data_IF_616610868940
#
_entry.id   IF_616610868940
#
_cell.length_a   1.000
_cell.length_b   1.000
_cell.length_c   1.000
_cell.angle_alpha   90.00
_cell.angle_beta   90.00
_cell.angle_gamma   90.00
#
_symmetry.space_group_name_H-M   'P 1'
#
loop_
_entity.id
_entity.type
_entity.pdbx_description
1 polymer ?
#
# COMPACT_ATOMS: atom_id res chain seq x y z
N UNK A 1 -39.25 -40.18 26.78
CA UNK A 1 -38.64 -41.40 25.93
C UNK A 1 -39.76 -40.03 24.56
N UNK A 2 -40.04 -39.26 24.84
CA UNK A 2 -40.73 -38.34 23.59
C UNK A 2 -39.91 -37.29 23.36
N UNK A 3 -38.99 -37.15 24.22
CA UNK A 3 -38.45 -35.83 24.13
C UNK A 3 -37.40 -35.75 23.26
N UNK A 4 -36.26 -36.86 23.60
CA UNK A 4 -35.42 -37.26 22.61
C UNK A 4 -35.91 -37.87 20.90
N UNK A 5 -36.63 -38.15 20.77
CA UNK A 5 -37.28 -38.19 19.60
C UNK A 5 -37.10 -37.30 18.31
N UNK A 6 -37.69 -35.98 19.66
CA UNK A 6 -38.62 -34.96 18.23
C UNK A 6 -37.07 -33.83 18.55
N UNK A 7 -36.27 -34.33 19.40
CA UNK A 7 -34.59 -33.72 19.15
C UNK A 7 -33.86 -34.29 17.65
N UNK A 8 -34.04 -35.86 17.98
CA UNK A 8 -33.17 -35.82 16.91
C UNK A 8 -33.88 -36.06 15.39
N UNK A 9 -35.41 -35.76 15.16
CA UNK A 9 -36.20 -35.03 14.33
C UNK A 9 -35.61 -33.86 14.20
N UNK A 10 -35.88 -32.67 14.32
CA UNK A 10 -35.10 -31.68 14.48
C UNK A 10 -33.74 -31.33 13.78
N UNK A 11 -32.92 -32.12 14.34
CA UNK A 11 -31.41 -31.89 13.97
C UNK A 11 -31.27 -32.23 12.37
N UNK A 12 -31.85 -34.18 12.30
CA UNK A 12 -31.81 -34.58 10.92
C UNK A 12 -32.58 -33.76 10.03
N UNK A 13 -33.90 -32.90 10.37
CA UNK A 13 -34.40 -31.79 9.39
C UNK A 13 -33.37 -30.56 8.80
N UNK A 14 -32.84 -30.26 10.01
CA UNK A 14 -32.04 -28.92 9.91
C UNK A 14 -30.84 -29.23 8.85
N UNK A 15 -30.09 -30.75 9.21
CA UNK A 15 -29.49 -31.11 8.48
C UNK A 15 -29.41 -31.21 6.82
N UNK A 16 -30.93 -31.39 6.67
CA UNK A 16 -31.31 -31.68 4.78
C UNK A 16 -31.44 -30.35 4.54
N UNK A 17 -31.54 -29.57 5.58
CA UNK A 17 -32.31 -27.96 5.10
C UNK A 17 -30.65 -27.21 4.55
N UNK A 18 -29.81 -28.24 5.50
CA UNK A 18 -28.08 -27.03 5.18
C UNK A 18 -27.86 -27.73 3.93
N UNK A 19 -27.82 -29.25 3.80
CA UNK A 19 -26.91 -30.35 2.50
C UNK A 19 -27.99 -29.06 1.27
N UNK A 20 -29.27 -29.05 1.37
CA UNK A 20 -30.04 -28.76 0.27
C UNK A 20 -30.01 -27.06 0.09
N UNK A 21 -29.12 -26.27 1.21
CA UNK A 21 -28.71 -24.82 1.00
C UNK A 21 -27.35 -25.44 0.15
N UNK A 22 -26.67 -26.05 0.85
CA UNK A 22 -25.13 -26.08 0.18
C UNK A 22 -25.15 -26.88 -1.43
N UNK A 23 -26.15 -27.23 -1.44
CA UNK A 23 -26.39 -27.74 -3.29
C UNK A 23 -27.45 -26.43 -4.10
N UNK A 24 -27.90 -26.07 -3.31
CA UNK A 24 -28.20 -24.69 -4.28
C UNK A 24 -27.21 -23.42 -4.35
N UNK A 25 -26.48 -22.96 -2.98
CA UNK A 25 -25.31 -22.23 -3.60
C UNK A 25 -24.03 -23.00 -4.52
N UNK A 26 -24.24 -24.53 -4.48
CA UNK A 26 -23.14 -25.22 -5.20
C UNK A 26 -23.12 -25.25 -6.53
N UNK A 27 -24.69 -25.00 -6.94
CA UNK A 27 -25.29 -24.91 -8.27
C UNK A 27 -25.86 -23.53 -8.98
N UNK A 28 -25.25 -22.73 -8.12
CA UNK A 28 -25.47 -21.10 -8.31
C UNK A 28 -23.87 -20.93 -8.78
N UNK A 29 -23.36 -21.43 -8.19
CA UNK A 29 -21.58 -21.49 -8.35
C UNK A 29 -21.21 -22.24 -9.83
N UNK A 30 -21.69 -23.19 -9.75
CA UNK A 30 -21.20 -23.57 -11.20
C UNK A 30 -21.45 -22.82 -12.41
N UNK A 31 -22.42 -22.34 -12.58
CA UNK A 31 -23.23 -21.32 -12.83
C UNK A 31 -22.78 -19.73 -13.60
N UNK A 32 -21.94 -19.79 -12.64
CA UNK A 32 -20.96 -18.58 -11.77
C UNK A 32 -19.54 -18.54 -11.99
N UNK A 33 -19.33 -19.83 -12.65
CA UNK A 33 -17.54 -20.07 -12.64
C UNK A 33 -16.62 -19.52 -13.63
N UNK A 34 -17.18 -18.59 -14.88
CA UNK A 34 -16.51 -17.76 -15.62
C UNK A 34 -16.37 -16.43 -14.69
N UNK A 35 -17.73 -15.68 -13.87
CA UNK A 35 -17.23 -14.68 -13.35
C UNK A 35 -16.76 -15.07 -11.76
N UNK A 36 -16.77 -15.94 -11.44
CA UNK A 36 -16.08 -16.72 -10.08
C UNK A 36 -14.64 -16.78 -9.84
N UNK A 37 -14.58 -17.03 -11.39
CA UNK A 37 -12.52 -17.01 -10.98
C UNK A 37 -11.97 -15.76 -11.21
N UNK A 38 -12.76 -14.51 -12.14
CA UNK A 38 -12.43 -13.64 -12.16
C UNK A 38 -12.27 -12.86 -10.25
N UNK A 39 -13.44 -13.03 -10.01
CA UNK A 39 -13.72 -12.60 -8.15
C UNK A 39 -12.81 -13.13 -7.46
N UNK A 40 -12.39 -14.16 -7.51
CA UNK A 40 -11.68 -15.24 -6.89
C UNK A 40 -9.68 -14.65 -6.93
N UNK A 41 -9.71 -14.20 -8.23
CA UNK A 41 -8.39 -13.72 -8.38
C UNK A 41 -8.19 -12.32 -8.07
N UNK A 42 -9.03 -11.01 -8.28
CA UNK A 42 -9.47 -9.50 -7.52
C UNK A 42 -9.64 -10.03 -6.09
N UNK A 43 -10.06 -11.26 -5.50
CA UNK A 43 -10.23 -11.04 -3.80
C UNK A 43 -8.68 -11.64 -3.20
N UNK A 44 -8.24 -12.45 -3.73
CA UNK A 44 -6.47 -13.05 -3.82
C UNK A 44 -5.07 -11.48 -3.97
N UNK A 45 -5.85 -10.96 -5.04
CA UNK A 45 -4.95 -10.06 -5.22
C UNK A 45 -4.91 -8.75 -4.40
N UNK A 46 -6.46 -8.83 -3.64
CA UNK A 46 -6.87 -7.52 -3.01
C UNK A 46 -5.98 -8.05 -1.50
N UNK A 47 -6.63 -8.86 -1.00
CA UNK A 47 -5.76 -9.87 0.43
C UNK A 47 -4.12 -9.72 0.17
N UNK A 48 -3.65 -10.05 -1.26
CA UNK A 48 -2.01 -9.92 -1.14
C UNK A 48 -2.01 -8.36 -0.74
N UNK A 49 -1.99 -7.58 -1.18
CA UNK A 49 -2.04 -6.34 -1.48
C UNK A 49 -2.19 -5.08 0.24
N UNK A 50 -3.02 -6.09 0.78
CA UNK A 50 -3.47 -5.29 2.07
C UNK A 50 -2.24 -6.28 2.92
N UNK A 51 -1.70 -7.65 2.72
CA UNK A 51 -0.99 -8.26 3.77
C UNK A 51 0.55 -7.86 2.66
N UNK A 52 1.22 -6.99 1.91
CA UNK A 52 2.06 -6.59 1.49
C UNK A 52 2.67 -4.64 1.83
N UNK A 53 1.40 -4.23 2.47
CA UNK A 53 0.96 -3.15 2.92
C UNK A 53 1.14 -3.22 4.47
N UNK A 54 0.85 -3.89 5.23
CA UNK A 54 0.78 -4.01 6.27
C UNK A 54 2.27 -4.60 6.63
N UNK A 55 2.51 -4.95 6.39
CA UNK A 55 3.82 -5.29 6.19
C UNK A 55 5.26 -4.13 6.47
N UNK A 56 5.26 -4.12 4.83
CA UNK A 56 5.46 -2.63 5.09
C UNK A 56 5.71 -1.53 6.04
N UNK A 57 3.85 -1.17 6.29
CA UNK A 57 4.18 -0.24 7.00
C UNK A 57 4.71 -0.72 8.91
N UNK A 58 4.60 -2.26 8.69
CA UNK A 58 5.21 -2.50 10.30
C UNK A 58 6.76 -2.22 10.11
N UNK A 59 7.24 -2.47 9.09
CA UNK A 59 8.59 -2.19 9.32
C UNK A 59 9.19 -0.50 9.17
N UNK A 60 7.83 0.25 8.48
CA UNK A 60 7.94 1.74 8.83
C UNK A 60 7.70 1.96 10.87
N UNK A 61 7.29 1.47 11.38
CA UNK A 61 6.85 1.09 12.96
C UNK A 61 7.77 1.16 13.52
N UNK A 62 8.54 -0.28 13.00
CA UNK A 62 10.02 -0.55 13.67
C UNK A 62 11.03 0.05 14.00
N UNK A 63 11.34 1.30 12.46
CA UNK A 63 12.72 1.53 12.31
C UNK A 63 12.49 3.19 12.97
N UNK A 64 10.79 3.90 12.64
CA UNK A 64 10.45 5.30 13.24
C UNK A 64 10.76 5.08 14.85
N UNK A 65 9.95 4.08 15.20
CA UNK A 65 9.74 3.93 16.54
C UNK A 65 8.25 4.54 16.46
N UNK A 66 7.20 4.93 15.07
CA UNK A 66 5.66 5.39 15.39
C UNK A 66 4.51 4.52 16.03
N UNK A 67 4.27 4.96 16.86
CA UNK A 67 3.41 4.41 17.57
C UNK A 67 2.09 4.68 17.60
N UNK A 68 0.74 4.87 18.12
CA UNK A 68 -0.47 4.79 18.05
C UNK A 68 -0.93 5.92 16.88
N UNK A 69 -1.18 7.32 17.57
CA UNK A 69 -1.82 8.08 16.41
C UNK A 69 -0.92 8.44 15.35
N UNK A 70 0.37 8.40 15.93
CA UNK A 70 1.49 8.92 14.60
C UNK A 70 1.30 7.82 13.73
N UNK A 71 1.51 6.46 14.06
CA UNK A 71 1.04 5.19 13.22
C UNK A 71 0.40 5.30 11.99
N UNK A 72 -1.13 5.82 13.25
CA UNK A 72 -2.66 6.13 12.01
C UNK A 72 -1.94 7.01 11.05
N UNK A 73 -1.18 8.16 11.35
CA UNK A 73 -1.09 9.32 10.54
C UNK A 73 -0.14 8.84 9.45
N UNK A 74 0.69 7.39 9.54
CA UNK A 74 1.89 7.50 8.33
C UNK A 74 0.77 6.65 7.24
N UNK A 75 0.13 5.40 8.04
CA UNK A 75 -0.96 4.76 7.39
C UNK A 75 -1.88 5.44 6.69
N UNK A 76 -2.45 5.90 6.75
CA UNK A 76 -3.62 7.46 6.34
C UNK A 76 -2.89 8.29 4.63
N UNK A 77 -1.40 8.34 5.14
CA UNK A 77 -0.97 9.16 4.32
C UNK A 77 -0.58 8.38 3.44
N UNK A 78 0.22 6.64 3.71
CA UNK A 78 0.75 5.61 2.28
C UNK A 78 -0.67 5.65 1.71
N UNK A 79 -1.73 5.36 2.19
CA UNK A 79 -2.74 5.31 1.23
C UNK A 79 -3.63 6.80 0.60
N UNK A 80 -3.33 7.77 0.82
CA UNK A 80 -3.61 9.16 0.46
C UNK A 80 -2.66 8.74 -1.22
N UNK A 81 -1.58 8.80 -0.68
CA UNK A 81 -0.35 8.94 -1.64
C UNK A 81 -0.51 7.92 -3.10
N UNK A 82 -1.19 6.65 -1.87
CA UNK A 82 -1.16 5.26 -3.17
C UNK A 82 -2.65 5.76 -4.17
N UNK A 83 -3.83 6.33 -3.39
CA UNK A 83 -4.72 7.38 -4.46
C UNK A 83 -4.14 8.12 -5.28
N UNK A 84 -3.29 8.87 -4.91
CA UNK A 84 -3.29 10.34 -5.44
C UNK A 84 -2.37 10.72 -6.63
N UNK A 85 -1.11 9.31 -6.61
CA UNK A 85 0.02 9.05 -7.63
C UNK A 85 0.01 7.71 -8.09
N UNK A 86 0.80 7.43 -9.09
CA UNK A 86 0.88 5.91 -9.85
C UNK A 86 1.45 4.78 -9.39
N UNK A 87 2.07 5.45 -7.74
CA UNK A 87 2.58 4.07 -6.94
C UNK A 87 1.38 3.39 -6.33
N UNK A 88 1.67 2.63 -5.67
CA UNK A 88 1.04 1.69 -4.72
C UNK A 88 0.77 2.51 -3.01
N UNK A 89 0.16 2.30 -2.26
CA UNK A 89 0.31 2.51 -0.90
C UNK A 89 1.45 1.35 -0.26
N UNK A 90 1.49 0.44 -0.69
CA UNK A 90 2.48 -0.20 -0.19
C UNK A 90 4.27 0.44 -0.93
N UNK A 91 4.24 0.64 -1.86
CA UNK A 91 5.37 1.54 -2.38
C UNK A 91 5.62 2.97 -1.53
N UNK A 92 4.53 3.60 -1.36
CA UNK A 92 4.77 4.73 -0.71
C UNK A 92 5.09 4.13 1.32
N UNK A 93 4.77 3.10 1.31
CA UNK A 93 4.82 2.55 2.73
C UNK A 93 6.26 2.55 2.57
N UNK A 94 7.32 1.65 1.74
CA UNK A 94 8.42 1.29 1.64
C UNK A 94 9.58 2.73 1.14
N UNK A 95 9.00 3.63 1.07
CA UNK A 95 9.44 4.79 0.41
C UNK A 95 9.71 5.54 2.41
N UNK A 96 8.60 5.23 2.98
CA UNK A 96 8.91 6.22 4.35
C UNK A 96 9.36 5.09 4.69
N UNK A 97 9.89 3.73 4.75
CA UNK A 97 11.02 2.97 5.55
C UNK A 97 12.19 3.59 5.34
N UNK A 98 12.19 4.03 3.80
CA UNK A 98 13.48 4.64 3.58
C UNK A 98 13.89 5.57 4.32
N UNK A 99 13.00 6.51 4.36
CA UNK A 99 13.11 8.50 5.25
C UNK A 99 13.42 7.13 6.50
N UNK A 100 12.56 6.73 7.52
CA UNK A 100 12.42 6.18 8.47
C UNK A 100 14.34 5.83 8.73
N UNK A 101 14.68 4.89 7.82
CA UNK A 101 16.16 4.51 7.84
C UNK A 101 17.05 5.85 7.94
N UNK A 102 16.80 6.88 7.78
CA UNK A 102 17.84 8.40 7.07
C UNK A 102 17.50 8.82 8.59
N UNK A 103 16.39 8.46 9.07
CA UNK A 103 16.25 9.34 10.67
C UNK A 103 15.54 10.23 10.36
N UNK A 104 14.37 10.12 9.59
CA UNK A 104 13.17 11.27 9.61
C UNK A 104 11.94 10.65 10.89
N UNK A 105 11.71 11.63 11.27
CA UNK A 105 10.40 11.21 12.23
C UNK A 105 9.24 11.57 11.44
N UNK A 106 8.20 11.04 12.01
CA UNK A 106 6.92 11.36 11.75
C UNK A 106 6.71 12.48 10.77
N UNK A 107 6.84 13.66 11.43
CA UNK A 107 6.40 14.79 10.66
C UNK A 107 7.02 14.88 9.48
N UNK A 108 8.49 14.52 9.27
CA UNK A 108 9.25 14.81 8.29
C UNK A 108 8.89 14.07 7.15
N UNK A 109 8.34 12.66 7.59
CA UNK A 109 8.09 11.76 6.52
C UNK A 109 6.60 12.23 6.01
N UNK A 110 5.52 12.97 7.00
CA UNK A 110 4.52 12.91 6.38
C UNK A 110 4.68 14.45 5.70
N UNK A 111 5.44 15.55 5.51
CA UNK A 111 5.73 16.40 4.90
C UNK A 111 6.59 16.33 3.51
N UNK A 112 7.60 15.28 3.45
CA UNK A 112 8.74 15.12 2.76
C UNK A 112 8.10 14.17 1.49
N UNK A 113 6.97 12.98 1.60
CA UNK A 113 6.56 12.12 0.95
C UNK A 113 6.23 12.57 -0.14
N UNK A 114 5.25 13.78 -1.24
CA UNK A 114 5.13 14.00 -1.75
C UNK A 114 5.92 14.63 -2.33
N UNK A 115 7.06 15.27 -2.31
CA UNK A 115 7.81 15.77 -2.93
C UNK A 115 8.75 14.37 -3.44
N UNK A 116 9.30 13.62 -2.95
CA UNK A 116 9.98 12.46 -3.19
C UNK A 116 9.20 12.01 -4.24
N UNK A 117 7.73 11.23 -4.13
CA UNK A 117 6.78 11.00 -5.13
C UNK A 117 6.71 11.35 -6.61
N UNK A 118 6.61 12.73 -6.34
CA UNK A 118 6.78 13.30 -7.51
C UNK A 118 8.36 13.08 -8.27
N UNK A 119 9.08 13.36 -7.80
CA UNK A 119 10.14 12.95 -8.20
C UNK A 119 10.38 11.96 -9.01
N UNK A 120 10.43 11.11 -8.23
CA UNK A 120 10.48 9.59 -8.73
C UNK A 120 9.49 9.28 -9.57
N UNK A 121 7.98 9.92 -9.94
CA UNK A 121 6.86 9.77 -11.24
C UNK A 121 7.77 10.89 -12.04
N UNK A 122 8.66 12.18 -12.10
CA UNK A 122 8.88 12.66 -13.17
C UNK A 122 10.24 11.70 -13.62
N UNK A 123 11.16 11.29 -12.88
CA UNK A 123 12.27 11.19 -13.49
C UNK A 123 12.39 9.22 -13.85
N UNK A 124 11.05 8.57 -13.39
CA UNK A 124 10.58 7.37 -13.93
C UNK A 124 11.76 6.37 -13.32
N UNK A 125 12.19 6.75 -12.16
CA UNK A 125 13.13 5.85 -11.37
C UNK A 125 11.93 5.32 -10.42
N UNK A 126 12.88 4.26 -9.74
CA UNK A 126 12.30 3.32 -8.84
C UNK A 126 11.96 4.49 -7.16
N UNK A 127 10.97 4.44 -6.68
CA UNK A 127 10.68 5.23 -5.35
C UNK A 127 11.21 5.25 -4.34
N UNK A 128 11.40 3.72 -3.97
CA UNK A 128 12.55 3.61 -2.78
C UNK A 128 14.10 3.93 -3.15
N UNK A 129 14.80 4.14 -4.23
CA UNK A 129 16.03 4.71 -4.80
C UNK A 129 15.68 5.85 -4.57
N UNK A 130 14.72 6.72 -5.50
CA UNK A 130 14.36 8.05 -4.76
C UNK A 130 14.60 8.97 -3.38
N UNK A 131 14.27 8.09 -2.69
CA UNK A 131 13.57 8.27 -1.17
C UNK A 131 14.90 8.03 -0.55
N UNK A 132 15.83 7.30 -1.16
CA UNK A 132 17.06 7.00 -0.50
C UNK A 132 18.14 8.28 -1.08
N UNK A 133 18.51 8.63 -2.18
CA UNK A 133 19.35 9.58 -2.83
C UNK A 133 18.47 11.44 -2.49
N UNK A 134 17.14 11.28 -2.01
CA UNK A 134 16.53 12.75 -1.50
C UNK A 134 17.20 12.59 0.22
N UNK A 135 16.57 11.42 0.63
CA UNK A 135 16.86 11.71 1.92
C UNK A 135 18.43 11.78 2.38
N UNK A 136 19.51 11.56 1.63
CA UNK A 136 20.98 11.56 1.22
C UNK A 136 21.27 13.44 1.19
N UNK A 137 20.64 13.32 0.12
CA UNK A 137 21.35 14.88 -0.39
C UNK A 137 20.30 15.84 0.52
N UNK A 138 19.06 15.88 1.17
CA UNK A 138 18.77 17.16 1.95
C UNK A 138 19.56 16.81 2.99
N UNK A 139 19.94 15.58 3.85
CA UNK A 139 20.79 15.58 5.02
C UNK A 139 22.33 16.35 4.72
N UNK A 140 22.90 16.08 3.21
CA UNK A 140 24.22 16.68 2.95
C UNK A 140 23.91 18.43 2.61
N UNK A 141 22.99 18.53 2.09
CA UNK A 141 22.98 20.47 2.11
C UNK A 141 22.39 20.79 3.37
N UNK A 142 22.04 20.13 4.17
CA UNK A 142 21.49 20.43 5.93
C UNK A 142 20.30 21.21 5.34
N UNK A 143 19.58 20.63 4.45
CA UNK A 143 18.02 20.84 3.97
C UNK A 143 17.22 20.11 5.37
N UNK A 144 15.83 20.36 4.98
CA UNK A 144 14.77 19.27 5.72
C UNK A 144 13.60 18.95 5.07
N UNK A 145 13.11 17.80 5.57
CA UNK A 145 11.85 17.34 5.10
C UNK A 145 10.45 17.97 4.02
N UNK A 146 10.45 19.50 4.83
CA UNK A 146 10.12 20.46 4.24
C UNK A 146 10.38 21.01 2.88
N UNK A 147 11.85 20.91 2.86
CA UNK A 147 12.42 21.35 1.26
C UNK A 147 12.24 20.37 0.08
N UNK A 148 11.79 18.89 0.27
CA UNK A 148 11.75 18.09 -0.24
C UNK A 148 11.07 18.15 -1.99
N UNK A 149 9.90 18.80 -1.23
CA UNK A 149 9.18 19.28 -3.07
C UNK A 149 10.42 20.20 -3.72
N UNK A 150 10.75 21.77 -3.32
CA UNK A 150 11.60 22.12 -3.88
C UNK A 150 12.66 21.42 -4.16
N UNK A 151 13.36 20.88 -3.93
CA UNK A 151 14.39 20.19 -4.39
C UNK A 151 14.12 19.31 -5.05
N UNK A 152 12.96 18.59 -5.10
CA UNK A 152 12.08 17.74 -6.23
C UNK A 152 12.31 18.46 -7.91
N UNK A 153 11.83 19.77 -7.37
CA UNK A 153 11.52 20.24 -8.51
C UNK A 153 12.77 21.02 -9.40
N UNK A 154 13.55 21.52 -8.47
CA UNK A 154 14.79 21.43 -8.84
C UNK A 154 15.70 20.40 -9.69
N UNK A 155 15.84 19.69 -9.02
CA UNK A 155 16.22 17.83 -9.97
C UNK A 155 15.54 17.61 -11.30
N UNK A 156 13.83 17.86 -11.14
CA UNK A 156 13.49 17.61 -12.14
C UNK A 156 13.71 18.78 -13.74
N UNK A 157 13.71 20.09 -13.20
CA UNK A 157 14.19 20.89 -14.11
C UNK A 157 16.12 20.89 -14.63
N UNK A 158 16.84 20.39 -13.56
CA UNK A 158 17.99 20.00 -14.05
C UNK A 158 18.41 19.01 -14.96
N UNK A 159 17.32 17.99 -14.20
CA UNK A 159 17.78 16.94 -15.39
C UNK A 159 16.85 17.19 -16.92
N UNK A 160 16.06 17.90 -17.06
CA UNK A 160 15.11 18.37 -18.21
C UNK A 160 16.31 18.88 -18.87
N UNK A 161 16.69 19.77 -18.42
CA UNK A 161 17.73 20.75 -18.99
C UNK A 161 18.97 20.18 -19.64
N UNK A 162 19.70 18.86 -18.89
CA UNK A 162 21.07 18.31 -19.08
C UNK A 162 20.15 17.41 -20.52
N UNK A 163 19.04 17.06 -20.42
CA UNK A 163 18.71 15.80 -21.35
C UNK A 163 18.37 16.81 -23.28
N UNK A 164 18.05 18.03 -22.81
CA UNK A 164 18.43 18.94 -23.91
C UNK A 164 19.41 19.04 -24.45
N UNK A 165 20.27 19.74 -23.84
CA UNK A 165 21.56 19.65 -24.21
C UNK A 165 22.69 18.49 -24.98
N UNK A 166 22.09 17.17 -24.37
CA UNK A 166 22.30 16.02 -25.23
C UNK A 166 21.99 15.76 -27.08
N UNK A 167 20.95 16.59 -26.87
CA UNK A 167 20.25 15.96 -28.30
C UNK A 167 20.55 17.62 -29.34
N UNK A 168 21.08 18.70 -28.71
CA UNK A 168 21.71 19.64 -29.34
C UNK A 168 23.07 19.35 -29.88
N UNK A 169 24.45 18.73 -29.41
CA UNK A 169 25.38 18.01 -30.50
C UNK A 169 25.68 17.12 -30.96
#
# INVERSE_FOLDING_TARGET
ANQSATAVQKIATADENLKSAGDKVSSTGEKLLPASAAVTALGVAAVKTDSDFDSSMSQVAAVSGATGDDFDKLRAKAHEMGAKTKFSASEAADAMNYMAMAGWKTSDMLDGIEGIMNLAAASGEDLATTSDIVTDALTAFGLTAKDSGHFADILAAASSNANTKAMDD
#
